data_IF_786042480790
#
_entry.id   IF_786042480790
#
_cell.length_a   1.000
_cell.length_b   1.000
_cell.length_c   1.000
_cell.angle_alpha   90.00
_cell.angle_beta   90.00
_cell.angle_gamma   90.00
#
_symmetry.space_group_name_H-M   'P 1'
#
loop_
_entity.id
_entity.type
_entity.pdbx_description
1 polymer ?
#
# COMPACT_ATOMS: atom_id res chain seq x y z
N UNK A 1 -11.21 -0.72 12.62
CA UNK A 1 -12.71 -0.03 11.90
C UNK A 1 -11.55 -0.61 10.29
N UNK A 2 -12.61 -1.58 9.60
CA UNK A 2 -11.93 -1.52 7.89
C UNK A 2 -12.46 -0.57 6.82
N UNK A 3 -11.68 -0.42 6.38
CA UNK A 3 -11.38 0.40 5.19
C UNK A 3 -11.20 -0.04 3.38
N UNK A 4 -11.93 0.71 3.15
CA UNK A 4 -12.42 0.14 1.07
C UNK A 4 -10.90 1.53 0.34
N UNK A 5 -10.01 0.32 0.14
CA UNK A 5 -9.26 1.15 -0.85
C UNK A 5 -9.10 0.35 -2.45
N UNK A 6 -9.60 0.90 -3.19
CA UNK A 6 -9.51 0.46 -5.07
C UNK A 6 -10.30 -1.01 -5.03
N UNK A 7 -11.35 -1.07 -4.40
CA UNK A 7 -12.05 -2.43 -3.83
C UNK A 7 -11.51 -3.60 -2.97
N UNK A 8 -10.77 -3.34 -2.21
CA UNK A 8 -9.85 -4.14 -0.88
C UNK A 8 -10.35 -3.79 0.04
N UNK A 9 -10.64 -4.66 0.78
CA UNK A 9 -10.80 -3.77 2.53
C UNK A 9 -9.75 -4.41 3.33
N UNK A 10 -9.42 -3.08 3.56
CA UNK A 10 -8.31 -3.35 4.66
C UNK A 10 -8.99 -3.02 6.04
N UNK A 11 -7.77 -3.96 7.12
CA UNK A 11 -8.14 -3.37 8.51
C UNK A 11 -6.37 -3.18 9.14
N UNK A 12 -6.39 -3.11 10.12
CA UNK A 12 -5.71 -3.22 11.18
C UNK A 12 -5.61 -4.25 12.77
N UNK A 13 -5.17 -4.51 13.06
CA UNK A 13 -4.49 -4.92 14.60
C UNK A 13 -3.94 -4.25 15.54
N UNK A 14 -3.78 -4.98 16.49
CA UNK A 14 -2.30 -4.03 17.39
C UNK A 14 -1.17 -4.72 16.73
N UNK A 15 0.08 -3.36 17.03
CA UNK A 15 1.13 -3.97 16.05
C UNK A 15 1.22 -2.70 14.79
N UNK A 16 0.27 -2.13 14.12
CA UNK A 16 -0.06 -1.92 12.84
C UNK A 16 0.23 -2.95 12.01
N UNK A 17 0.05 -4.25 12.17
CA UNK A 17 0.20 -5.28 11.46
C UNK A 17 -1.40 -4.68 10.10
N UNK A 18 -1.40 -5.31 9.20
CA UNK A 18 -1.73 -5.32 8.00
C UNK A 18 -3.12 -6.41 7.85
N UNK A 19 -4.58 -6.56 7.73
CA UNK A 19 -5.41 -7.33 7.38
C UNK A 19 -6.00 -6.95 6.16
N UNK A 20 -6.07 -7.76 4.89
CA UNK A 20 -6.74 -7.71 3.87
C UNK A 20 -8.20 -9.00 3.95
N UNK A 21 -8.78 -8.27 3.68
CA UNK A 21 -10.59 -9.44 3.73
C UNK A 21 -9.94 -10.59 2.29
N UNK A 22 -10.08 -11.63 2.24
CA UNK A 22 -9.84 -12.28 1.03
C UNK A 22 -11.29 -12.97 1.03
N UNK A 23 -12.10 -12.63 -0.13
CA UNK A 23 -13.40 -13.67 -0.37
C UNK A 23 -13.60 -14.59 -0.81
N UNK A 24 -11.99 -15.54 -1.21
CA UNK A 24 -11.78 -16.54 -1.64
C UNK A 24 -12.00 -17.79 -0.12
N UNK A 25 -11.41 -17.14 0.74
CA UNK A 25 -10.88 -17.50 2.28
C UNK A 25 -12.11 -17.32 3.49
N UNK A 26 -13.12 -16.15 2.84
CA UNK A 26 -14.03 -15.84 4.02
C UNK A 26 -13.57 -15.13 5.15
N UNK A 27 -12.25 -14.30 5.11
CA UNK A 27 -11.37 -14.34 6.36
C UNK A 27 -10.44 -13.02 5.88
N UNK A 28 -10.42 -11.99 7.05
CA UNK A 28 -8.91 -11.43 6.86
C UNK A 28 -7.76 -12.19 6.86
N UNK A 29 -6.95 -11.65 6.41
CA UNK A 29 -5.18 -12.24 6.14
C UNK A 29 -4.88 -11.14 6.14
N UNK A 30 -3.08 -11.62 7.09
CA UNK A 30 -2.23 -10.67 7.48
C UNK A 30 -1.69 -10.59 6.05
N UNK A 31 -1.02 -9.36 5.67
CA UNK A 31 -0.16 -8.62 4.31
C UNK A 31 1.25 -8.06 4.85
N UNK A 32 2.53 -8.25 4.86
CA UNK A 32 3.33 -7.49 4.68
C UNK A 32 3.55 -6.25 4.45
N UNK A 33 2.37 -6.10 3.28
CA UNK A 33 2.91 -4.67 3.10
C UNK A 33 1.33 -4.58 1.92
N UNK A 34 0.86 -3.62 1.48
CA UNK A 34 -0.27 -2.88 0.47
C UNK A 34 1.23 -1.96 -0.50
N UNK A 35 1.61 -2.61 -2.07
CA UNK A 35 2.34 -2.04 -2.57
C UNK A 35 1.61 -1.68 -3.75
N UNK A 36 2.12 -0.58 -4.66
CA UNK A 36 1.84 -0.73 -5.71
C UNK A 36 2.73 -0.79 -6.92
N UNK A 37 1.62 -1.66 -7.64
CA UNK A 37 2.38 -2.72 -9.01
C UNK A 37 2.52 -1.91 -10.26
N UNK A 38 3.51 -0.98 -10.65
CA UNK A 38 3.53 -0.48 -12.09
C UNK A 38 2.89 -1.29 -13.03
N UNK A 39 2.90 -2.39 -13.21
CA UNK A 39 2.62 -3.28 -14.59
C UNK A 39 0.87 -2.93 -14.48
N UNK A 40 0.31 -3.38 -13.70
CA UNK A 40 -0.99 -3.21 -13.15
C UNK A 40 -1.61 -2.10 -12.94
N UNK A 41 -0.89 -0.88 -12.00
CA UNK A 41 -1.42 0.34 -12.21
C UNK A 41 -2.15 -0.27 -10.82
N UNK A 42 -2.14 -0.71 -9.83
CA UNK A 42 -3.08 -0.91 -8.83
C UNK A 42 -2.12 -0.98 -7.66
N UNK A 43 -3.19 -0.95 -6.54
CA UNK A 43 -1.81 -1.30 -5.09
C UNK A 43 -2.87 -2.62 -5.17
N UNK A 44 -1.57 -3.68 -4.67
CA UNK A 44 -2.08 -5.12 -4.89
C UNK A 44 -1.50 -5.62 -3.09
N UNK A 45 -2.40 -6.51 -2.32
CA UNK A 45 -1.65 -6.95 -1.31
C UNK A 45 -0.61 -7.76 -1.29
N UNK A 46 0.66 -7.51 -0.48
CA UNK A 46 1.88 -8.37 -0.94
C UNK A 46 2.14 -9.14 0.62
N UNK A 47 1.81 -10.39 0.38
CA UNK A 47 1.73 -11.20 1.63
C UNK A 47 3.45 -11.83 1.69
N UNK A 48 4.03 -11.41 1.27
CA UNK A 48 5.62 -12.30 1.65
C UNK A 48 5.85 -13.37 2.42
N UNK A 49 6.44 -12.88 3.37
CA UNK A 49 6.16 -14.23 4.58
C UNK A 49 5.23 -15.16 4.44
N UNK A 50 4.13 -14.87 4.78
CA UNK A 50 3.06 -15.88 4.81
C UNK A 50 2.76 -16.64 3.92
N UNK A 51 2.90 -16.60 2.49
CA UNK A 51 2.82 -17.01 1.59
C UNK A 51 3.88 -18.03 0.74
N UNK A 52 5.15 -18.39 2.08
CA UNK A 52 6.42 -18.93 1.32
C UNK A 52 6.16 -20.15 1.01
N UNK A 53 5.58 -20.70 2.15
CA UNK A 53 5.37 -22.09 2.10
C UNK A 53 4.12 -23.11 1.93
N UNK A 54 3.59 -23.42 0.62
CA UNK A 54 2.41 -23.92 0.66
C UNK A 54 1.75 -25.05 1.41
N UNK A 55 2.71 -25.88 2.09
CA UNK A 55 2.45 -26.95 2.96
C UNK A 55 2.57 -26.83 4.16
N UNK A 56 2.66 -25.20 4.82
CA UNK A 56 2.57 -24.83 6.03
C UNK A 56 1.13 -25.09 6.51
N UNK A 57 0.74 -25.64 7.74
CA UNK A 57 -0.34 -26.19 8.39
C UNK A 57 -0.65 -24.47 8.53
N UNK A 58 -0.20 -23.41 9.01
CA UNK A 58 -0.58 -22.10 9.11
C UNK A 58 -0.13 -21.32 7.92
N UNK A 59 -0.24 -21.91 6.64
CA UNK A 59 -0.29 -21.25 4.86
C UNK A 59 -1.07 -19.79 5.34
N UNK A 60 -0.54 -18.74 4.71
CA UNK A 60 -1.82 -17.33 4.63
C UNK A 60 -1.69 -16.68 5.84
N UNK A 61 -1.11 -17.44 7.28
CA UNK A 61 -1.62 -16.28 8.15
C UNK A 61 -0.55 -16.28 9.14
N UNK A 62 0.41 -17.51 9.15
CA UNK A 62 1.65 -17.55 10.21
C UNK A 62 1.45 -17.70 11.70
N UNK A 63 2.05 -16.90 12.32
CA UNK A 63 1.52 -16.82 13.85
C UNK A 63 -0.01 -16.06 14.23
N UNK A 64 -0.44 -15.52 13.37
CA UNK A 64 -1.47 -14.59 13.20
C UNK A 64 -2.96 -15.28 13.08
N UNK A 65 -3.00 -16.47 13.28
CA UNK A 65 -4.04 -17.36 12.88
C UNK A 65 -5.31 -17.04 13.78
N UNK A 66 -4.95 -16.90 15.30
CA UNK A 66 -6.01 -16.59 16.53
C UNK A 66 -6.55 -14.93 16.44
N UNK A 67 -5.72 -13.93 15.79
CA UNK A 67 -6.28 -12.91 15.90
C UNK A 67 -7.14 -12.29 14.58
N UNK A 68 -6.56 -12.78 13.64
CA UNK A 68 -7.42 -13.09 11.90
C UNK A 68 -8.76 -13.59 12.36
N UNK A 69 -8.73 -14.38 12.96
CA UNK A 69 -10.08 -15.17 13.25
C UNK A 69 -11.16 -14.44 14.24
N UNK A 70 -10.26 -13.51 15.34
CA UNK A 70 -11.19 -12.97 15.96
C UNK A 70 -11.30 -11.39 15.16
N UNK A 71 -10.73 -11.07 14.89
CA UNK A 71 -11.03 -9.53 13.59
C UNK A 71 -12.01 -9.90 12.59
N UNK A 72 -11.96 -11.37 12.21
CA UNK A 72 -13.26 -11.70 11.30
C UNK A 72 -14.50 -11.90 11.88
N UNK A 73 -14.55 -12.32 12.46
CA UNK A 73 -16.29 -12.73 13.88
C UNK A 73 -16.17 -11.10 13.71
N UNK A 74 -15.75 -10.31 14.90
CA UNK A 74 -16.06 -8.61 15.28
C UNK A 74 -15.73 -7.73 14.03
N UNK A 75 -15.24 -7.99 12.72
CA UNK A 75 -15.40 -6.72 12.30
C UNK A 75 -16.21 -6.39 11.56
N UNK A 76 -17.04 -5.50 11.46
CA UNK A 76 -17.68 -5.05 10.72
C UNK A 76 -17.69 -4.44 9.10
N UNK A 77 -17.07 -5.39 8.38
CA UNK A 77 -16.95 -4.90 6.88
C UNK A 77 -17.46 -4.40 5.78
N UNK A 78 -18.76 -4.69 6.18
CA UNK A 78 -20.18 -4.18 5.13
C UNK A 78 -20.18 -2.66 5.50
N UNK A 79 -20.00 -1.65 6.76
CA UNK A 79 -20.09 -0.55 6.71
C UNK A 79 -18.44 0.18 6.33
N UNK A 80 -17.69 -0.93 5.52
CA UNK A 80 -16.04 -0.21 5.00
C UNK A 80 -16.19 0.96 4.70
N UNK A 81 -15.54 1.87 4.88
CA UNK A 81 -15.42 3.23 4.94
C UNK A 81 -14.36 3.45 3.09
N UNK A 82 -14.66 3.83 2.59
CA UNK A 82 -13.95 4.07 1.14
C UNK A 82 -12.87 5.30 2.00
N UNK A 83 -11.27 5.04 1.24
CA UNK A 83 -10.98 6.74 1.68
C UNK A 83 -11.13 7.25 0.35
N UNK A 84 -11.04 8.36 0.82
CA UNK A 84 -11.15 9.80 -0.07
C UNK A 84 -10.16 9.71 -1.35
N UNK A 85 -9.17 9.53 -0.61
CA UNK A 85 -7.51 9.84 -1.64
C UNK A 85 -6.44 8.64 -1.39
N UNK A 86 -5.72 8.63 -2.51
CA UNK A 86 -4.23 7.59 -2.05
C UNK A 86 -3.97 7.98 -0.88
N UNK A 87 -3.46 9.58 -0.66
CA UNK A 87 -2.51 9.71 0.13
C UNK A 87 -2.88 9.59 1.54
N UNK A 88 -4.21 9.96 2.06
CA UNK A 88 -5.24 9.35 2.95
C UNK A 88 -4.53 7.56 3.42
N UNK A 89 -4.93 7.20 2.36
CA UNK A 89 -4.66 5.33 2.58
C UNK A 89 -2.99 5.04 3.04
N UNK A 90 -1.85 6.10 2.11
CA UNK A 90 -1.00 5.19 2.25
C UNK A 90 -0.32 6.33 3.80
N UNK A 91 -0.91 7.08 4.09
CA UNK A 91 -0.52 7.89 5.45
C UNK A 91 -1.22 6.87 6.65
N UNK A 92 -2.67 5.99 6.18
CA UNK A 92 -3.31 5.31 7.13
C UNK A 92 -2.74 3.77 7.28
N UNK A 93 -1.88 3.54 6.44
CA UNK A 93 -1.13 1.92 6.08
C UNK A 93 -0.05 2.31 7.12
N UNK A 94 0.86 3.98 6.91
CA UNK A 94 2.04 4.03 8.22
C UNK A 94 2.99 3.03 7.80
N UNK A 95 3.33 2.81 6.12
CA UNK A 95 4.45 2.09 5.81
C UNK A 95 5.52 2.88 5.02
N UNK A 96 6.50 2.41 4.77
CA UNK A 96 7.86 3.35 4.24
C UNK A 96 7.68 3.71 2.65
N UNK A 97 7.10 4.69 2.41
CA UNK A 97 7.18 5.20 1.21
C UNK A 97 8.19 5.73 0.69
N UNK A 98 8.54 5.26 -0.45
CA UNK A 98 9.15 5.77 -1.81
C UNK A 98 8.59 6.49 -2.22
N UNK A 99 9.01 8.28 -2.71
CA UNK A 99 9.21 9.11 -3.67
C UNK A 99 9.17 8.65 -4.86
N UNK A 100 8.56 8.44 -5.51
CA UNK A 100 8.39 8.11 -6.99
C UNK A 100 7.58 9.25 -8.29
N UNK A 101 8.22 10.16 -8.53
CA UNK A 101 8.22 11.23 -9.31
C UNK A 101 7.23 12.35 -8.40
N UNK A 102 5.86 11.66 -9.31
CA UNK A 102 4.68 13.02 -8.05
C UNK A 102 4.17 12.15 -7.48
N UNK A 103 4.40 11.14 -6.31
CA UNK A 103 3.53 10.03 -5.77
C UNK A 103 4.38 9.59 -4.49
N UNK A 104 4.07 9.62 -3.53
CA UNK A 104 4.82 8.59 -2.30
C UNK A 104 3.91 7.14 -2.33
N UNK A 105 5.03 6.14 -2.65
CA UNK A 105 3.86 4.62 -2.58
C UNK A 105 5.24 3.81 -2.02
N UNK A 106 4.47 2.90 -1.19
CA UNK A 106 5.34 1.40 -1.55
C UNK A 106 5.63 0.58 -2.72
N UNK A 107 6.67 0.66 -3.49
CA UNK A 107 6.69 -0.18 -4.60
C UNK A 107 6.72 -1.37 -4.13
N UNK A 108 6.32 -2.50 -5.50
CA UNK A 108 5.89 -3.69 -5.45
C UNK A 108 7.69 -4.26 -5.41
N UNK A 109 8.17 -5.34 -4.92
CA UNK A 109 9.79 -5.61 -4.81
C UNK A 109 10.35 -6.37 -6.07
N UNK A 110 9.49 -6.87 -7.02
CA UNK A 110 9.63 -7.50 -8.13
C UNK A 110 10.04 -6.21 -9.19
N UNK A 111 9.96 -5.02 -8.73
CA UNK A 111 9.62 -3.88 -9.67
C UNK A 111 11.35 -2.98 -9.00
N UNK A 112 12.09 -2.60 -9.84
CA UNK A 112 12.65 -1.12 -9.80
C UNK A 112 12.03 -0.21 -9.73
N UNK A 113 12.14 0.91 -9.47
CA UNK A 113 12.11 2.26 -9.36
C UNK A 113 11.69 2.75 -10.72
N UNK A 114 10.46 2.65 -11.57
CA UNK A 114 10.75 3.28 -13.37
C UNK A 114 11.32 4.46 -13.58
N UNK A 115 12.28 4.35 -14.50
CA UNK A 115 12.53 5.72 -14.65
C UNK A 115 11.53 6.54 -15.49
N UNK A 116 12.26 7.34 -15.63
CA UNK A 116 10.73 8.87 -15.79
C UNK A 116 10.25 8.35 -17.13
N UNK A 117 11.36 7.88 -18.61
CA UNK A 117 10.09 7.52 -19.90
C UNK A 117 9.01 6.32 -19.71
N UNK A 118 9.58 5.07 -18.79
CA UNK A 118 8.33 3.91 -18.22
C UNK A 118 7.77 4.56 -17.08
N UNK A 119 7.88 5.33 -16.62
CA UNK A 119 6.87 6.02 -15.41
C UNK A 119 5.93 6.81 -16.42
N UNK A 120 6.21 7.74 -17.57
CA UNK A 120 5.30 8.22 -18.44
C UNK A 120 4.33 7.22 -18.69
N UNK A 121 5.12 5.92 -19.26
CA UNK A 121 4.45 4.50 -20.23
C UNK A 121 3.13 4.28 -19.54
N UNK A 122 3.46 3.99 -17.92
CA UNK A 122 3.03 3.44 -17.09
C UNK A 122 1.65 4.05 -16.79
N UNK A 123 1.56 5.44 -16.51
CA UNK A 123 0.75 6.25 -16.02
C UNK A 123 -0.07 6.72 -17.51
N UNK A 124 0.28 6.45 -18.84
CA UNK A 124 -0.42 7.06 -20.04
C UNK A 124 -0.10 8.59 -19.82
N UNK A 125 0.80 8.93 -19.19
CA UNK A 125 1.19 10.78 -19.12
C UNK A 125 1.85 11.22 -20.25
N UNK A 126 1.39 12.50 -20.70
CA UNK A 126 2.68 12.83 -21.73
C UNK A 126 4.05 13.38 -20.98
N UNK A 127 4.92 13.99 -21.11
CA UNK A 127 5.83 14.52 -20.46
C UNK A 127 6.01 16.12 -20.18
N UNK A 128 4.70 16.83 -20.60
CA UNK A 128 4.38 17.90 -20.34
C UNK A 128 3.56 18.41 -19.40
N UNK A 129 2.70 16.70 -18.83
CA UNK A 129 1.67 17.09 -17.99
C UNK A 129 1.76 16.43 -16.90
N UNK A 130 2.78 15.68 -16.37
CA UNK A 130 3.20 15.98 -14.96
C UNK A 130 3.57 16.62 -14.20
N UNK A 131 3.03 17.08 -13.13
CA UNK A 131 3.93 18.05 -11.99
C UNK A 131 5.49 17.41 -12.04
N UNK A 132 6.50 18.16 -11.53
CA UNK A 132 7.79 18.37 -11.16
C UNK A 132 7.43 17.27 -10.12
N UNK A 133 8.30 16.78 -9.03
CA UNK A 133 7.99 16.51 -7.98
C UNK A 133 8.97 18.31 -7.45
N UNK A 134 8.35 18.03 -5.64
CA UNK A 134 8.61 19.49 -5.32
C UNK A 134 9.13 19.64 -4.89
N UNK A 135 10.08 20.50 -5.61
CA UNK A 135 11.71 21.21 -5.44
C UNK A 135 11.89 21.91 -3.73
N UNK A 136 10.94 21.80 -3.03
CA UNK A 136 11.41 22.41 -1.86
C UNK A 136 11.40 21.86 -0.73
N UNK A 137 12.68 20.98 -0.65
CA UNK A 137 12.91 20.92 1.15
C UNK A 137 14.51 21.21 1.40
N UNK A 138 15.09 21.62 0.57
CA UNK A 138 16.21 22.71 0.94
C UNK A 138 15.98 24.46 0.32
N UNK A 139 15.47 24.96 0.99
CA UNK A 139 15.50 25.95 0.44
C UNK A 139 16.78 26.71 0.98
N UNK A 140 18.24 27.23 0.37
CA UNK A 140 19.06 27.80 0.02
C UNK A 140 18.64 29.39 0.32
N UNK A 141 18.63 29.38 1.64
CA UNK A 141 18.46 30.79 1.78
C UNK A 141 19.61 32.22 1.31
N UNK A 142 19.35 32.68 0.17
CA UNK A 142 20.23 33.48 -0.02
C UNK A 142 20.70 34.71 1.13
N UNK A 143 21.66 34.53 1.48
CA UNK A 143 22.51 35.44 2.43
C UNK A 143 22.55 36.74 1.65
N UNK A 144 21.28 37.79 1.89
CA UNK A 144 21.87 39.03 1.75
C UNK A 144 23.34 39.80 1.51
N UNK A 145 24.16 40.39 0.70
CA UNK A 145 25.28 40.49 1.50
C UNK A 145 24.86 41.98 1.62
N UNK A 146 26.01 42.41 3.11
CA UNK A 146 25.28 43.64 3.04
C UNK A 146 26.26 44.54 2.47
#
# INVERSE_FOLDING_TARGET
MARRFQGEIYTKILGNQLLVWDTSWQSFRPVESAVWNPSTRRVEPFYGEFCMEIFDAQYGYGDLREECDKVTETADFESAVDFKNADAFWRWTNQPLTWIRDRGVTLHPCHAAPNRKEYLRVMNARARTMKRAPRQMQGTMKRARR
#
